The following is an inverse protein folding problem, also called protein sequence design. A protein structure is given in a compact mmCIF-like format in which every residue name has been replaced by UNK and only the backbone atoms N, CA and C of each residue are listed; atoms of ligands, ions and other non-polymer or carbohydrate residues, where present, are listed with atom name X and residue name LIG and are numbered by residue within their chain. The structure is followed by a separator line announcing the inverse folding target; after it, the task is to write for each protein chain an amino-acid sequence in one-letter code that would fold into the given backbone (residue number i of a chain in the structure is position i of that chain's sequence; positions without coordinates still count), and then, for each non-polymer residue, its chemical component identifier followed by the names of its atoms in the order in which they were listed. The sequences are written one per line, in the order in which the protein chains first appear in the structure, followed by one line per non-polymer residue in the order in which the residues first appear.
data_IF_829448387336
#
_entry.id   IF_829448387336
#
_cell.length_a   1.000
_cell.length_b   1.000
_cell.length_c   1.000
_cell.angle_alpha   90.00
_cell.angle_beta   90.00
_cell.angle_gamma   90.00
#
_symmetry.space_group_name_H-M   'P 1'
#
loop_
_entity.id
_entity.type
_entity.pdbx_description
1 polymer ?
#
# COMPACT_ATOMS: atom_id res chain seq x y z
N UNK A 1 9.68 -9.42 2.68
CA UNK A 1 10.28 -8.30 3.92
C UNK A 1 9.23 -7.95 4.22
N UNK A 2 8.73 -7.96 5.37
CA UNK A 2 7.83 -6.22 5.96
C UNK A 2 8.35 -5.91 7.54
N UNK A 3 9.78 -6.30 7.83
CA UNK A 3 10.31 -5.69 8.96
C UNK A 3 10.06 -3.84 9.03
N UNK A 4 9.98 -3.62 8.33
CA UNK A 4 10.01 -2.00 8.16
C UNK A 4 8.11 -1.77 8.32
N UNK A 5 7.62 -2.22 7.67
CA UNK A 5 5.95 -1.92 7.45
C UNK A 5 5.36 -2.26 9.45
N UNK A 6 6.16 -3.63 9.67
CA UNK A 6 6.13 -3.64 11.39
C UNK A 6 6.23 -2.91 11.91
N UNK A 7 7.22 -1.79 11.90
CA UNK A 7 8.31 -0.97 12.43
C UNK A 7 7.35 0.37 12.50
N UNK A 8 6.70 0.43 11.09
CA UNK A 8 6.03 1.48 11.04
C UNK A 8 5.06 1.43 11.62
N UNK A 9 3.86 0.09 11.80
CA UNK A 9 2.98 0.30 12.51
C UNK A 9 2.67 0.02 14.10
N UNK A 10 4.20 -0.01 14.29
CA UNK A 10 4.55 0.04 16.12
C UNK A 10 5.15 1.53 16.30
N UNK A 11 5.29 2.27 15.50
CA UNK A 11 5.55 3.39 15.75
C UNK A 11 4.75 4.44 15.83
N UNK A 12 3.24 4.01 14.81
CA UNK A 12 1.66 4.60 14.63
C UNK A 12 1.13 4.21 16.32
N UNK A 13 1.45 2.99 16.83
CA UNK A 13 1.16 2.24 18.12
C UNK A 13 -0.37 1.94 17.31
N UNK A 14 -0.50 1.04 16.42
CA UNK A 14 -1.71 0.46 15.75
C UNK A 14 -1.26 -0.81 16.11
N UNK A 15 -0.59 -1.31 16.38
CA UNK A 15 -0.80 -3.06 16.66
C UNK A 15 -1.27 -3.55 16.76
N UNK A 16 -2.62 -3.18 17.67
CA UNK A 16 -4.04 -3.65 18.44
C UNK A 16 -5.04 -3.61 17.33
N UNK A 17 -5.07 -3.28 16.22
CA UNK A 17 -6.02 -3.41 15.34
C UNK A 17 -5.27 -4.69 14.47
N UNK A 18 -4.12 -4.62 13.55
CA UNK A 18 -3.42 -5.82 13.01
C UNK A 18 -3.34 -7.36 14.61
N UNK A 19 -3.45 -6.89 15.51
CA UNK A 19 -3.62 -8.15 16.66
C UNK A 19 -4.95 -8.71 16.68
N UNK A 20 -5.76 -7.88 16.01
CA UNK A 20 -7.42 -8.11 16.08
C UNK A 20 -7.81 -8.29 17.41
N UNK A 21 -7.34 -7.60 18.58
CA UNK A 21 -7.70 -7.11 19.48
C UNK A 21 -8.38 -6.03 19.95
N UNK A 22 -8.62 -5.14 18.90
CA UNK A 22 -9.26 -4.25 19.05
C UNK A 22 -11.34 -4.18 18.23
N UNK A 23 -11.91 -4.36 19.28
CA UNK A 23 -13.26 -4.71 18.90
C UNK A 23 -13.83 -3.65 17.70
N UNK A 24 -13.83 -3.12 17.55
CA UNK A 24 -14.26 -1.96 16.10
C UNK A 24 -13.27 -2.44 14.89
N UNK A 25 -12.20 -3.14 14.90
CA UNK A 25 -11.40 -4.01 13.85
C UNK A 25 -11.48 -5.25 14.07
N UNK A 26 -12.09 -5.75 13.76
CA UNK A 26 -12.73 -7.19 14.18
C UNK A 26 -11.56 -8.33 13.06
N UNK A 27 -12.35 -7.46 11.73
CA UNK A 27 -11.26 -8.03 10.49
C UNK A 27 -11.25 -6.76 9.95
N UNK A 28 -9.73 -6.84 8.92
CA UNK A 28 -9.56 -5.84 8.30
C UNK A 28 -8.94 -6.04 6.85
N UNK A 29 -8.78 -5.18 5.90
CA UNK A 29 -7.91 -5.29 4.36
C UNK A 29 -7.37 -4.72 4.94
N UNK A 30 -5.65 -4.93 4.91
CA UNK A 30 -4.58 -3.99 4.64
C UNK A 30 -3.57 -3.90 3.39
N UNK A 31 -3.94 -3.06 2.48
CA UNK A 31 -2.88 -2.94 1.82
C UNK A 31 -1.86 -2.67 1.87
N UNK A 32 -0.93 -3.23 1.95
CA UNK A 32 0.62 -3.80 3.00
C UNK A 32 1.45 -3.42 1.94
N UNK A 33 2.47 -1.83 2.30
CA UNK A 33 3.53 -1.31 1.74
C UNK A 33 4.92 -2.67 1.99
N UNK A 34 5.30 -3.29 1.11
CA UNK A 34 6.67 -3.59 1.27
C UNK A 34 8.12 -3.03 1.91
N UNK A 35 8.17 -3.70 2.99
CA UNK A 35 9.30 -2.28 3.11
C UNK A 35 10.33 -1.87 2.49
N UNK A 36 10.44 -2.01 1.30
CA UNK A 36 11.20 -1.33 -0.19
C UNK A 36 11.00 -0.12 0.02
N UNK A 37 9.27 -0.10 0.03
CA UNK A 37 8.82 1.24 -0.23
C UNK A 37 9.19 2.13 0.88
N UNK A 38 8.77 1.54 1.89
CA UNK A 38 9.22 2.00 3.28
C UNK A 38 10.65 2.73 3.55
N UNK A 39 11.49 1.64 2.86
CA UNK A 39 12.50 2.17 3.03
C UNK A 39 13.15 3.25 2.13
N UNK A 40 12.39 3.30 0.84
CA UNK A 40 12.78 4.58 -0.13
C UNK A 40 12.35 5.86 0.49
N UNK A 41 11.14 5.80 1.17
CA UNK A 41 10.68 7.00 2.04
C UNK A 41 12.06 6.97 3.13
N UNK A 42 12.23 6.70 3.82
CA UNK A 42 12.77 6.86 5.17
C UNK A 42 14.30 7.89 4.34
N UNK A 43 14.84 6.82 3.68
CA UNK A 43 15.99 7.22 3.11
C UNK A 43 16.01 8.90 1.94
N UNK A 44 14.85 8.84 1.33
CA UNK A 44 14.54 10.08 0.72
C UNK A 44 14.64 11.47 1.81
N UNK A 45 13.74 11.03 3.14
CA UNK A 45 13.35 12.46 3.93
C UNK A 45 14.76 12.73 5.23
N UNK A 46 16.24 11.75 5.19
CA UNK A 46 16.63 11.86 6.11
C UNK A 46 17.74 12.33 5.21
N UNK A 47 18.06 12.13 3.36
CA UNK A 47 18.70 12.79 2.85
C UNK A 47 18.28 14.07 2.61
N UNK A 48 17.27 14.83 3.44
CA UNK A 48 16.72 16.01 2.97
C UNK A 48 16.04 16.50 1.15
N UNK A 49 16.00 15.86 0.33
CA UNK A 49 16.11 15.67 -1.08
C UNK A 49 14.66 15.10 -1.21
N UNK A 50 13.50 16.00 -1.37
CA UNK A 50 12.06 15.62 -1.78
C UNK A 50 12.34 15.04 -3.23
N UNK A 51 12.71 14.40 -3.81
CA UNK A 51 13.05 13.34 -5.23
C UNK A 51 13.52 12.25 -5.57
N UNK A 52 12.88 11.93 -6.25
CA UNK A 52 12.48 10.34 -6.41
C UNK A 52 12.74 9.48 -5.49
N UNK A 53 12.33 8.12 -5.44
CA UNK A 53 12.92 7.07 -4.96
C UNK A 53 13.92 6.08 -5.84
N UNK A 54 14.73 5.91 -5.24
CA UNK A 54 15.93 5.13 -5.63
C UNK A 54 17.61 5.59 -6.65
N UNK A 55 17.27 7.03 -6.40
CA UNK A 55 18.61 8.20 -6.84
C UNK A 55 19.81 7.98 -5.86
N UNK A 56 21.06 7.43 -6.69
CA UNK A 56 21.54 6.43 -5.87
C UNK A 56 23.34 7.68 -5.03
N UNK A 57 22.66 8.95 -5.54
CA UNK A 57 23.54 10.28 -4.47
C UNK A 57 23.00 10.44 -3.25
N UNK A 58 21.36 9.99 -3.29
CA UNK A 58 20.62 9.69 -1.57
C UNK A 58 21.70 8.85 -0.91
N UNK A 59 21.36 7.44 -1.30
CA UNK A 59 22.26 6.44 -1.13
C UNK A 59 23.25 7.24 -0.31
N UNK A 60 24.56 7.62 -1.01
CA UNK A 60 25.67 8.38 -0.46
C UNK A 60 25.67 9.28 0.67
N UNK A 61 24.81 9.83 0.76
CA UNK A 61 24.54 10.88 1.79
C UNK A 61 24.06 9.97 2.96
N UNK A 62 23.31 9.07 3.18
CA UNK A 62 23.21 8.28 4.81
C UNK A 62 24.47 8.06 5.37
N UNK A 63 24.64 8.40 6.35
CA UNK A 63 25.40 7.12 7.20
C UNK A 63 25.26 5.96 7.27
N UNK A 64 26.69 5.07 7.68
CA UNK A 64 26.52 3.90 8.01
C UNK A 64 25.96 3.11 8.71
N UNK A 65 25.30 3.76 10.07
CA UNK A 65 24.17 3.33 10.86
C UNK A 65 23.32 3.28 9.92
N UNK A 66 22.46 5.06 9.38
CA UNK A 66 21.12 4.87 8.21
C UNK A 66 20.77 3.63 7.48
N UNK A 67 21.95 3.46 6.94
CA UNK A 67 22.06 2.56 6.01
C UNK A 67 21.82 0.99 6.20
N UNK A 68 22.71 0.56 7.32
CA UNK A 68 22.41 -0.73 8.08
C UNK A 68 21.07 -1.01 9.43
N UNK A 69 20.82 0.41 8.84
CA UNK A 69 19.67 0.19 10.51
C UNK A 69 18.76 1.05 10.37
N UNK A 70 18.03 0.83 8.85
CA UNK A 70 16.69 1.72 8.42
C UNK A 70 15.55 1.81 9.70
N UNK A 71 15.38 0.31 10.25
CA UNK A 71 14.39 1.04 11.65
C UNK A 71 14.37 2.20 12.23
N UNK A 72 15.76 2.45 12.74
CA UNK A 72 15.91 3.91 13.63
C UNK A 72 15.47 5.02 12.59
N UNK A 73 15.55 5.39 11.42
CA UNK A 73 15.00 6.47 10.41
C UNK A 73 13.11 6.27 10.75
N UNK A 74 12.91 4.85 10.67
CA UNK A 74 11.50 5.02 10.76
C UNK A 74 11.10 5.14 12.07
N UNK A 75 11.57 4.96 13.09
CA UNK A 75 11.55 5.17 14.47
C UNK A 75 11.52 6.65 14.77
N UNK A 76 12.70 7.41 14.42
CA UNK A 76 12.56 8.99 13.92
C UNK A 76 11.38 9.79 13.27
N UNK A 77 10.61 9.01 12.48
CA UNK A 77 9.56 9.57 12.23
C UNK A 77 8.53 10.13 13.08
N UNK A 78 7.62 11.00 12.61
CA UNK A 78 6.44 11.63 13.42
C UNK A 78 5.03 10.35 13.35
N UNK A 79 5.10 10.32 14.94
CA UNK A 79 4.06 9.45 15.07
C UNK A 79 2.47 9.48 14.41
N UNK A 80 2.12 10.86 14.41
CA UNK A 80 0.73 11.00 13.95
C UNK A 80 1.23 10.56 12.37
N UNK A 81 1.90 11.42 11.93
CA UNK A 81 2.39 10.86 10.31
C UNK A 81 2.30 9.71 10.13
N UNK A 82 2.80 8.83 10.96
CA UNK A 82 2.84 7.17 10.86
C UNK A 82 1.79 6.71 10.65
N UNK A 83 0.53 7.01 12.06
CA UNK A 83 -0.25 6.57 12.43
C UNK A 83 -1.17 7.05 10.85
N UNK A 84 -1.10 8.14 10.35
CA UNK A 84 -2.30 8.61 9.55
C UNK A 84 -1.51 7.30 8.13
N UNK A 85 -0.09 7.27 7.54
CA UNK A 85 0.38 6.61 6.60
C UNK A 85 -0.56 5.25 7.21
N UNK A 86 -0.05 4.67 7.76
CA UNK A 86 -0.81 3.03 8.28
C UNK A 86 -2.34 3.12 7.97
N UNK A 87 -3.43 4.18 8.56
CA UNK A 87 -4.66 4.09 8.29
C UNK A 87 -4.89 4.33 6.84
N UNK A 88 -4.23 4.91 6.20
CA UNK A 88 -4.39 5.03 4.50
C UNK A 88 -4.43 3.90 4.25
N UNK A 89 -3.83 2.89 4.40
CA UNK A 89 -4.07 1.61 3.94
C UNK A 89 -4.95 0.51 4.66
N UNK A 90 -5.41 1.03 5.13
CA UNK A 90 -6.35 -0.18 6.14
C UNK A 90 -8.04 0.14 5.91
N UNK A 91 -8.36 -1.16 5.77
CA UNK A 91 -10.13 -0.62 5.21
C UNK A 91 -10.77 -1.53 6.50
N UNK A 92 -11.58 -1.39 7.07
CA UNK A 92 -12.67 -1.79 7.95
C UNK A 92 -13.19 -3.21 6.73
N UNK A 93 -13.46 -4.96 7.49
CA UNK A 93 -13.76 -6.08 6.86
C UNK A 93 -12.78 -6.61 6.04
N UNK A 94 -13.19 -7.52 5.48
CA UNK A 94 -12.33 -8.86 5.14
C UNK A 94 -12.51 -8.92 3.55
N UNK A 95 -12.19 -8.28 2.55
CA UNK A 95 -12.31 -8.28 1.30
C UNK A 95 -11.57 -8.77 0.29
N UNK A 96 -11.74 -10.07 -0.23
CA UNK A 96 -10.94 -10.71 -0.81
C UNK A 96 -10.57 -10.41 -2.39
N UNK A 97 -9.62 -10.69 -3.17
CA UNK A 97 -9.38 -10.67 -4.39
C UNK A 97 -10.69 -10.81 -5.32
N UNK A 98 -11.51 -11.73 -5.02
CA UNK A 98 -12.56 -12.21 -6.35
C UNK A 98 -13.58 -11.35 -5.78
N UNK A 99 -13.93 -10.50 -4.57
CA UNK A 99 -14.46 -9.61 -4.22
C UNK A 99 -14.64 -8.84 -5.05
N UNK A 100 -13.79 -8.18 -5.60
CA UNK A 100 -13.24 -6.93 -6.37
C UNK A 100 -13.77 -7.13 -7.71
N UNK A 101 -14.25 -6.08 -8.02
CA UNK A 101 -14.82 -5.99 -9.53
C UNK A 101 -13.96 -5.77 -10.30
N UNK A 102 -14.15 -6.47 -12.02
CA UNK A 102 -13.27 -6.32 -12.73
C UNK A 102 -13.24 -4.65 -12.90
N UNK A 103 -12.63 -3.45 -13.85
CA UNK A 103 -12.72 -2.58 -14.24
C UNK A 103 -13.96 -2.73 -15.39
N UNK A 104 -14.45 -1.63 -15.55
CA UNK A 104 -14.82 -1.31 -17.16
C UNK A 104 -14.11 -0.57 -17.84
N UNK A 105 -13.30 -1.24 -19.10
CA UNK A 105 -12.75 -1.02 -20.28
C UNK A 105 -13.08 0.70 -20.82
N UNK A 106 -14.62 0.68 -20.73
CA UNK A 106 -14.92 1.84 -21.45
C UNK A 106 -15.21 3.15 -21.32
N UNK A 107 -14.78 2.99 -19.93
CA UNK A 107 -14.36 4.59 -18.98
C UNK A 107 -13.13 4.45 -18.07
N UNK A 108 -12.31 5.73 -18.23
CA UNK A 108 -11.09 5.32 -17.36
C UNK A 108 -11.21 5.50 -16.40
N UNK A 109 -10.50 4.88 -15.51
CA UNK A 109 -10.52 4.12 -14.24
C UNK A 109 -10.83 5.68 -13.20
N UNK A 110 -10.18 6.58 -13.52
CA UNK A 110 -10.84 7.86 -12.45
C UNK A 110 -12.10 8.64 -12.91
N UNK A 111 -12.43 8.17 -13.73
CA UNK A 111 -14.10 8.39 -14.38
C UNK A 111 -14.70 8.55 -13.15
N UNK A 112 -15.89 9.21 -12.64
CA UNK A 112 -16.99 8.83 -12.02
C UNK A 112 -18.01 8.15 -12.55
N UNK A 113 -18.53 7.78 -14.16
CA UNK A 113 -19.18 7.26 -14.44
C UNK A 113 -18.29 5.60 -15.08
N UNK A 114 -17.11 5.46 -14.17
CA UNK A 114 -16.69 4.07 -14.19
C UNK A 114 -17.58 3.08 -13.36
N UNK A 115 -18.03 2.34 -13.82
CA UNK A 115 -19.01 0.89 -13.20
C UNK A 115 -18.27 -0.14 -12.94
N UNK A 116 -16.95 -0.20 -13.05
CA UNK A 116 -16.21 -1.15 -12.85
C UNK A 116 -15.33 -1.34 -11.60
N UNK A 117 -14.87 -1.94 -10.49
CA UNK A 117 -13.85 -1.61 -9.95
C UNK A 117 -14.78 -1.53 -8.37
N UNK A 118 -13.75 -1.63 -7.06
CA UNK A 118 -14.79 -1.16 -5.93
C UNK A 118 -13.89 -0.05 -5.47
N UNK A 119 -14.96 0.84 -4.70
CA UNK A 119 -14.48 1.99 -4.44
C UNK A 119 -14.57 1.62 -2.76
N UNK A 120 -13.36 2.16 -1.72
CA UNK A 120 -13.30 2.13 -0.63
C UNK A 120 -12.90 3.84 0.39
N UNK A 121 -13.48 3.30 0.92
CA UNK A 121 -12.62 4.76 2.28
C UNK A 121 -11.79 3.70 3.09
N UNK A 122 -10.61 4.31 3.02
CA UNK A 122 -9.94 4.10 3.86
C UNK A 122 -10.03 4.65 5.54
N UNK A 123 -9.48 4.23 6.91
CA UNK A 123 -9.45 4.45 8.11
C UNK A 123 -9.09 6.01 8.30
N UNK A 124 -8.15 6.21 7.58
CA UNK A 124 -8.25 7.62 7.35
C UNK A 124 -8.77 8.83 6.65
N UNK A 125 -9.54 8.08 5.84
CA UNK A 125 -10.31 9.06 4.94
C UNK A 125 -10.55 9.17 3.58
N UNK A 126 -8.96 8.60 2.86
CA UNK A 126 -8.98 8.86 1.32
C UNK A 126 -9.13 7.56 1.13
N UNK A 127 -9.77 7.93 -0.42
CA UNK A 127 -10.49 7.14 -1.38
C UNK A 127 -9.98 5.83 -1.97
N UNK A 128 -10.22 4.82 -2.09
CA UNK A 128 -9.18 4.17 -3.41
C UNK A 128 -10.47 3.67 -4.12
N UNK A 129 -10.37 2.59 -5.52
CA UNK A 129 -10.86 2.15 -6.33
C UNK A 129 -10.00 0.73 -6.29
N UNK A 130 -10.35 -0.21 -6.14
CA UNK A 130 -9.59 -1.66 -6.13
C UNK A 130 -10.66 -1.99 -7.64
N UNK A 131 -9.96 -2.71 -8.43
CA UNK A 131 -9.90 -3.31 -9.68
C UNK A 131 -8.97 -4.28 -9.71
N UNK A 132 -9.84 -5.62 -10.36
CA UNK A 132 -9.10 -6.37 -11.49
C UNK A 132 -9.41 -6.59 -12.83
N UNK A 133 -7.86 -6.80 -13.40
CA UNK A 133 -7.96 -6.72 -14.94
C UNK A 133 -7.23 -8.11 -15.24
N UNK A 134 -7.63 -8.68 -16.74
CA UNK A 134 -7.49 -9.41 -17.27
C UNK A 134 -6.12 -9.56 -18.50
N UNK A 135 -5.06 -9.99 -18.57
CA UNK A 135 -4.18 -9.73 -19.44
C UNK A 135 -4.27 -10.40 -20.91
N UNK A 136 -4.17 -10.35 -21.82
CA UNK A 136 -3.71 -10.64 -23.33
C UNK A 136 -3.38 -11.81 -22.66
N UNK A 137 -3.20 -13.25 -23.64
CA UNK A 137 -2.57 -14.26 -23.58
C UNK A 137 -2.25 -15.31 -24.87
N UNK A 138 -1.03 -15.36 -25.91
CA UNK A 138 -1.02 -16.04 -27.04
C UNK A 138 -1.62 -15.29 -28.20
N UNK A 139 -2.11 -14.13 -28.25
CA UNK A 139 -2.49 -13.04 -28.87
C UNK A 139 -4.44 -13.09 -28.55
N UNK A 140 -4.80 -13.66 -27.57
CA UNK A 140 -6.29 -13.52 -27.18
C UNK A 140 -6.76 -12.57 -26.06
N UNK A 141 -7.58 -12.32 -26.34
CA UNK A 141 -7.85 -11.05 -25.09
C UNK A 141 -8.39 -11.67 -24.24
N UNK A 142 -8.16 -10.92 -22.71
CA UNK A 142 -8.18 -11.64 -21.02
C UNK A 142 -8.88 -12.90 -21.23
N UNK A 143 -7.38 -13.67 -21.88
CA UNK A 143 -7.02 -15.35 -21.51
C UNK A 143 -5.86 -15.55 -20.45
N UNK A 144 -5.11 -14.45 -20.67
CA UNK A 144 -4.00 -14.50 -19.61
C UNK A 144 -4.42 -14.07 -17.70
N UNK A 145 -3.30 -14.25 -17.24
CA UNK A 145 -3.50 -13.72 -15.43
C UNK A 145 -4.65 -12.63 -15.14
N UNK A 146 -4.95 -12.79 -13.92
CA UNK A 146 -5.83 -11.83 -13.74
C UNK A 146 -4.73 -10.92 -12.49
N UNK A 147 -4.77 -9.79 -12.86
CA UNK A 147 -3.64 -9.01 -11.76
C UNK A 147 -5.31 -8.03 -11.07
N UNK A 148 -4.41 -7.65 -9.77
CA UNK A 148 -5.53 -6.79 -9.15
C UNK A 148 -4.59 -5.12 -8.65
N UNK A 149 -5.62 -4.12 -9.18
CA UNK A 149 -4.68 -2.78 -8.88
C UNK A 149 -5.61 -1.89 -7.73
N UNK A 150 -4.90 -0.98 -7.50
CA UNK A 150 -5.42 0.13 -6.51
C UNK A 150 -5.60 1.22 -7.03
N UNK A 151 -6.58 2.67 -7.84
CA UNK A 151 -6.25 3.76 -8.17
C UNK A 151 -6.37 4.44 -6.95
N UNK A 152 -5.43 5.58 -6.96
CA UNK A 152 -5.70 6.82 -5.12
C UNK A 152 -6.34 7.49 -6.05
N UNK A 153 -7.29 8.21 -5.61
CA UNK A 153 -8.08 9.54 -5.96
C UNK A 153 -6.86 10.49 -5.46
N UNK A 154 -6.71 10.50 -4.06
CA UNK A 154 -5.79 11.88 -3.90
C UNK A 154 -3.63 11.79 -4.43
N UNK A 155 -3.42 10.51 -4.69
CA UNK A 155 -2.14 10.86 -5.90
C UNK A 155 -2.50 10.71 -6.86
N UNK A 156 -3.22 10.62 -8.01
CA UNK A 156 -3.66 10.42 -9.58
C UNK A 156 -3.18 9.00 -9.67
N UNK A 157 -2.49 7.99 -8.79
CA UNK A 157 -1.88 7.03 -9.46
C UNK A 157 -2.54 5.88 -9.42
N UNK A 158 -2.23 4.63 -10.06
CA UNK A 158 -2.66 3.55 -10.21
C UNK A 158 -1.41 2.93 -9.44
N UNK A 159 -1.48 1.87 -8.63
CA UNK A 159 -0.87 1.16 -7.91
C UNK A 159 -1.08 -0.44 -7.87
N UNK A 160 0.29 -1.48 -8.44
CA UNK A 160 0.13 -2.58 -8.94
C UNK A 160 -0.15 -3.33 -7.41
N UNK A 161 -0.59 -4.58 -7.28
CA UNK A 161 -0.27 -5.35 -6.18
C UNK A 161 0.58 -6.22 -6.70
N UNK A 162 1.43 -6.60 -5.41
CA UNK A 162 2.37 -7.79 -6.19
C UNK A 162 1.79 -9.25 -5.58
N UNK A 163 0.36 -9.55 -4.45
CA UNK A 163 0.38 -10.91 -4.07
C UNK A 163 -1.02 -10.01 -3.13
N UNK A 164 -1.98 -10.67 -3.97
CA UNK A 164 -3.34 -10.36 -3.08
C UNK A 164 -3.25 -11.51 -1.82
N UNK A 165 -4.83 -11.25 -1.34
CA UNK A 165 -5.18 -12.67 -0.57
C UNK A 165 -4.36 -13.31 0.35
N UNK A 166 -3.10 -12.98 0.98
CA UNK A 166 -2.55 -13.29 2.37
C UNK A 166 -3.04 -13.68 3.71
N UNK A 167 -3.66 -14.35 4.17
CA UNK A 167 -5.38 -14.10 4.81
C UNK A 167 -4.59 -14.47 6.62
N UNK A 168 -4.05 -13.66 7.12
CA UNK A 168 -3.96 -13.41 8.52
C UNK A 168 -5.51 -14.08 9.59
N UNK A 169 -5.47 -14.69 10.93
CA UNK A 169 -6.58 -14.69 11.65
C UNK A 169 -7.74 -13.75 11.33
N UNK A 170 -7.08 -12.64 11.41
CA UNK A 170 -8.53 -11.19 11.71
C UNK A 170 -8.48 -10.27 10.44
N UNK A 171 -7.98 -11.02 9.26
CA UNK A 171 -8.42 -10.08 7.88
C UNK A 171 -7.75 -10.54 6.79
N UNK A 172 -7.41 -9.70 5.85
CA UNK A 172 -6.98 -9.95 4.62
C UNK A 172 -5.84 -9.13 4.17
N UNK A 173 -4.60 -9.12 4.05
CA UNK A 173 -3.48 -8.29 3.51
C UNK A 173 -3.16 -8.61 1.75
N UNK A 174 -2.79 -7.69 1.33
CA UNK A 174 -3.14 -7.47 0.08
C UNK A 174 -1.51 -6.74 -0.43
N UNK A 175 -0.44 -7.43 -0.59
CA UNK A 175 0.95 -6.67 -0.62
C UNK A 175 0.89 -5.85 -1.80
N UNK A 176 1.13 -4.77 -1.69
CA UNK A 176 1.26 -3.57 -2.83
C UNK A 176 2.83 -3.92 -3.28
N UNK A 177 2.94 -3.50 -4.84
CA UNK A 177 4.50 -4.27 -5.31
C UNK A 177 5.41 -3.11 -4.72
N UNK A 178 6.70 -3.58 -5.05
CA UNK A 178 8.20 -2.98 -4.41
C UNK A 178 8.30 -1.53 -4.92
N UNK A 179 7.56 -1.76 -6.39
CA UNK A 179 7.55 -0.41 -7.04
C UNK A 179 6.78 1.23 -6.15
N UNK A 180 5.86 0.77 -5.50
CA UNK A 180 5.08 1.51 -4.96
C UNK A 180 5.75 2.81 -4.05
N UNK A 181 5.41 3.50 -3.85
CA UNK A 181 6.24 4.30 -2.73
C UNK A 181 5.19 5.42 -1.42
N UNK A 182 5.72 5.22 -0.24
CA UNK A 182 4.90 5.48 1.01
C UNK A 182 4.37 6.74 0.51
N UNK A 183 2.86 6.74 0.77
CA UNK A 183 2.19 8.32 0.66
C UNK A 183 1.77 8.59 -0.64
N UNK A 184 1.58 7.95 -1.44
CA UNK A 184 1.06 7.53 -2.60
C UNK A 184 -0.37 7.02 -2.89
N UNK A 185 -0.77 6.59 -1.79
CA UNK A 185 -2.21 5.72 -1.45
C UNK A 185 -3.15 6.93 -0.23
#
# INVERSE_FOLDING_TARGET
NWKLTVELIERAELTHIFEGKDPNYKEITFFAPPSLSILRYVWDKASGKEQFPGDPDRWRALSEDEKNHPEHLVQALDKDWCREMVLRHVIKGKHLKDEIAFRNRDYEIEAEEQTGGTDFTCESGNKLRAYREKTNYGGVTDAGAIFMYLYSFDAMEMVPLASPDIQPLNGVVHALNYNYVLGRI
#
